data_IF_391828739594
#
_entry.id   IF_391828739594
#
_cell.length_a   1.000
_cell.length_b   1.000
_cell.length_c   1.000
_cell.angle_alpha   90.00
_cell.angle_beta   90.00
_cell.angle_gamma   90.00
#
_symmetry.space_group_name_H-M   'P 1'
#
loop_
_entity.id
_entity.type
_entity.pdbx_description
1 polymer ?
#
# COMPACT_ATOMS: atom_id res chain seq x y z
N UNK A 1 20.06 -12.62 36.40
CA UNK A 1 19.98 -13.02 35.10
C UNK A 1 19.07 -11.63 35.09
N UNK A 2 19.19 -10.41 34.14
CA UNK A 2 18.33 -9.49 34.14
C UNK A 2 17.26 -9.54 32.82
N UNK A 3 16.54 -9.48 32.81
CA UNK A 3 15.51 -9.82 31.79
C UNK A 3 15.70 -8.53 30.19
N UNK A 4 16.21 -9.15 29.68
CA UNK A 4 16.72 -8.40 28.61
C UNK A 4 15.57 -7.39 28.18
N UNK A 5 15.40 -6.04 28.47
CA UNK A 5 14.68 -5.67 27.50
C UNK A 5 14.44 -5.33 26.41
N UNK A 6 12.88 -5.74 25.63
CA UNK A 6 12.77 -6.54 24.28
C UNK A 6 13.25 -4.84 23.67
N UNK A 7 13.82 -4.78 22.33
CA UNK A 7 14.24 -3.75 21.47
C UNK A 7 13.18 -3.38 20.71
N UNK A 8 12.60 -1.76 21.87
CA UNK A 8 11.89 -1.12 21.24
C UNK A 8 11.89 -0.57 20.04
N UNK A 9 11.46 -1.05 19.06
CA UNK A 9 11.55 -0.53 17.48
C UNK A 9 11.12 0.88 17.37
N UNK A 10 12.09 1.86 17.01
CA UNK A 10 11.90 3.05 16.99
C UNK A 10 10.73 3.27 16.03
N UNK A 11 10.05 4.32 16.11
CA UNK A 11 8.63 4.78 15.48
C UNK A 11 9.19 5.15 13.90
N UNK A 12 8.20 4.98 12.94
CA UNK A 12 8.81 5.53 11.75
C UNK A 12 9.28 6.41 11.93
N UNK A 13 10.07 7.10 11.41
CA UNK A 13 10.50 8.22 11.04
C UNK A 13 11.05 8.48 9.38
N UNK A 14 10.96 10.11 9.25
CA UNK A 14 11.26 10.75 8.09
C UNK A 14 10.88 9.97 6.97
N UNK A 15 11.60 9.54 5.88
CA UNK A 15 11.67 8.83 4.75
C UNK A 15 10.28 7.80 4.76
N UNK A 16 10.63 6.52 5.94
CA UNK A 16 10.21 5.80 6.51
C UNK A 16 8.86 5.91 6.52
N UNK A 17 8.04 6.66 6.70
CA UNK A 17 6.72 7.13 6.57
C UNK A 17 6.48 7.32 5.02
N UNK A 18 7.27 7.99 4.27
CA UNK A 18 6.77 8.26 2.70
C UNK A 18 6.64 7.18 2.35
N UNK A 19 7.80 6.10 2.29
CA UNK A 19 7.69 4.79 1.72
C UNK A 19 6.24 3.93 2.51
N UNK A 20 6.11 3.58 3.44
CA UNK A 20 4.80 3.27 4.09
C UNK A 20 3.59 4.15 3.45
N UNK A 21 2.94 5.12 3.32
CA UNK A 21 2.24 5.65 2.40
C UNK A 21 2.02 5.29 1.17
N UNK A 22 3.32 5.28 0.46
CA UNK A 22 3.46 5.01 -0.74
C UNK A 22 2.88 3.50 -1.12
N UNK A 23 4.04 2.45 -0.64
CA UNK A 23 3.72 1.30 -0.37
C UNK A 23 1.87 0.74 -0.31
N UNK A 24 1.45 1.51 0.70
CA UNK A 24 -0.16 1.26 1.36
C UNK A 24 -1.32 1.72 -0.14
N UNK A 25 -0.84 3.31 -0.73
CA UNK A 25 -0.83 3.32 -1.73
C UNK A 25 -0.96 2.40 -2.96
N UNK A 26 0.06 1.91 -3.21
CA UNK A 26 0.15 0.66 -4.17
C UNK A 26 -0.13 -0.50 -4.32
N UNK A 27 -0.50 -1.16 -2.47
CA UNK A 27 -1.56 -2.27 -2.61
C UNK A 27 -2.83 -2.15 -2.57
N UNK A 28 -3.27 -1.12 -2.30
CA UNK A 28 -4.64 -0.74 -2.76
C UNK A 28 -4.77 -1.16 -4.39
N UNK A 29 -4.22 -0.77 -5.07
CA UNK A 29 -4.04 -0.84 -6.27
C UNK A 29 -4.08 0.53 -7.06
N UNK A 30 -4.26 2.00 -6.53
CA UNK A 30 -5.08 2.60 -7.11
C UNK A 30 -3.87 3.74 -7.71
N UNK A 31 -2.54 3.32 -7.81
CA UNK A 31 -1.30 4.14 -7.86
C UNK A 31 -1.24 3.82 -9.75
N UNK A 32 -1.31 4.64 -10.45
CA UNK A 32 -1.05 3.98 -12.04
C UNK A 32 0.06 5.49 -12.50
N UNK A 33 0.84 5.10 -13.40
CA UNK A 33 1.67 6.16 -14.35
C UNK A 33 1.40 6.40 -15.24
N UNK A 34 1.05 7.42 -15.58
CA UNK A 34 0.71 8.04 -17.30
C UNK A 34 1.95 8.79 -17.51
N UNK A 35 2.79 8.31 -18.54
CA UNK A 35 4.50 8.77 -18.88
C UNK A 35 5.12 9.28 -17.48
N UNK A 36 5.27 10.65 -17.19
CA UNK A 36 6.07 10.99 -15.78
C UNK A 36 5.51 11.46 -14.96
N UNK A 37 3.86 11.45 -14.86
CA UNK A 37 3.07 11.44 -13.68
C UNK A 37 2.29 10.92 -13.33
N UNK A 38 2.47 10.30 -11.39
CA UNK A 38 1.70 9.56 -11.16
C UNK A 38 0.14 10.30 -10.87
N UNK A 39 -0.43 9.11 -10.47
CA UNK A 39 -2.09 9.45 -10.57
C UNK A 39 -2.27 8.41 -9.65
N UNK A 40 -3.71 8.92 -8.30
CA UNK A 40 -4.36 7.75 -7.70
C UNK A 40 -6.05 8.21 -7.43
N UNK A 41 -6.77 7.65 -8.73
CA UNK A 41 -8.00 7.75 -8.75
C UNK A 41 -8.03 8.48 -9.68
N UNK A 42 -7.12 9.07 -10.86
CA UNK A 42 -7.02 10.57 -11.36
C UNK A 42 -6.71 11.65 -10.65
N UNK A 43 -6.33 11.69 -9.74
CA UNK A 43 -5.69 12.89 -9.01
C UNK A 43 -4.34 12.50 -9.06
N UNK A 44 -3.59 13.44 -9.08
CA UNK A 44 -1.97 13.91 -9.07
C UNK A 44 -1.22 13.51 -7.50
N UNK A 45 -0.61 12.49 -7.60
CA UNK A 45 -0.04 11.77 -6.25
C UNK A 45 1.21 13.09 -5.54
N UNK A 46 1.05 13.18 -4.51
CA UNK A 46 2.00 14.62 -3.31
C UNK A 46 3.47 13.88 -3.98
N UNK A 47 4.16 14.99 -3.68
CA UNK A 47 5.86 14.93 -4.43
C UNK A 47 6.07 14.50 -3.64
N UNK A 48 6.42 14.60 -2.25
CA UNK A 48 6.92 13.41 -1.07
C UNK A 48 6.56 12.16 -1.50
N UNK A 49 5.37 11.65 -1.80
CA UNK A 49 4.98 10.00 -2.31
C UNK A 49 5.62 9.75 -3.41
N UNK A 50 5.63 10.75 -4.77
CA UNK A 50 6.41 10.94 -6.16
C UNK A 50 7.80 10.07 -5.90
N UNK A 51 8.79 11.15 -4.88
CA UNK A 51 10.02 10.72 -4.71
C UNK A 51 9.95 9.23 -4.03
N UNK A 52 9.35 9.35 -2.95
CA UNK A 52 9.43 7.36 -2.41
C UNK A 52 8.89 6.24 -3.44
N UNK A 53 7.31 6.90 -3.92
CA UNK A 53 7.71 5.85 -5.30
C UNK A 53 8.58 5.50 -6.49
N UNK A 54 9.75 6.38 -6.69
CA UNK A 54 10.70 6.27 -7.58
C UNK A 54 11.90 5.73 -7.40
N UNK A 55 11.96 5.85 -5.38
CA UNK A 55 13.16 5.51 -5.15
C UNK A 55 12.52 3.61 -4.68
N UNK A 56 10.99 3.35 -4.37
CA UNK A 56 10.79 1.92 -4.35
C UNK A 56 11.00 1.13 -5.83
N UNK A 57 10.56 2.01 -6.94
CA UNK A 57 10.73 1.39 -8.09
C UNK A 57 11.90 1.06 -8.87
N UNK A 58 12.88 2.14 -8.41
CA UNK A 58 14.56 1.59 -8.51
C UNK A 58 14.98 0.47 -7.57
N UNK A 59 14.52 0.30 -6.53
CA UNK A 59 14.67 -0.56 -5.57
C UNK A 59 14.06 -1.98 -5.61
N UNK A 60 13.45 -2.16 -6.76
CA UNK A 60 12.72 -3.34 -7.29
C UNK A 60 11.59 -3.99 -6.31
N UNK A 61 10.68 -2.90 -5.29
CA UNK A 61 10.38 -3.04 -4.31
C UNK A 61 8.54 -2.63 -5.26
N UNK A 62 8.37 -2.18 -6.15
CA UNK A 62 7.65 -2.06 -6.86
C UNK A 62 7.67 -1.73 -8.00
N UNK A 63 6.43 -2.72 -8.60
CA UNK A 63 6.94 -3.12 -10.83
C UNK A 63 5.67 -1.72 -11.10
N UNK A 64 5.85 -1.76 -12.56
CA UNK A 64 4.97 -1.15 -13.43
C UNK A 64 4.60 -2.01 -14.34
N UNK A 65 2.99 -2.31 -14.04
CA UNK A 65 2.61 -3.81 -14.81
C UNK A 65 1.45 -2.68 -16.17
N UNK A 66 1.26 -2.98 -17.44
CA UNK A 66 1.35 -2.56 -18.36
C UNK A 66 -0.49 -2.77 -18.61
N UNK A 67 -1.55 -1.73 -18.30
CA UNK A 67 -2.57 -1.94 -18.69
C UNK A 67 -2.86 -2.99 -20.24
N UNK A 68 -3.52 -4.33 -20.23
CA UNK A 68 -3.61 -5.16 -20.92
C UNK A 68 -4.07 -4.43 -22.54
N UNK A 69 -4.18 -5.26 -23.47
CA UNK A 69 -3.94 -4.42 -24.53
C UNK A 69 -5.55 -3.82 -25.09
N UNK A 70 -5.99 -3.68 -24.08
CA UNK A 70 -8.04 -3.90 -24.62
C UNK A 70 -7.96 -1.84 -24.45
N UNK A 71 -7.14 -1.00 -24.10
CA UNK A 71 -7.07 0.10 -23.82
C UNK A 71 -6.78 1.11 -25.52
N UNK A 72 -7.61 0.96 -26.60
CA UNK A 72 -7.64 1.45 -27.37
C UNK A 72 -7.88 3.34 -27.26
N UNK A 73 -7.11 4.19 -27.91
CA UNK A 73 -6.56 5.16 -28.25
C UNK A 73 -5.75 5.79 -27.32
N UNK A 74 -4.54 6.25 -27.95
CA UNK A 74 -3.53 7.23 -28.64
C UNK A 74 -2.91 8.15 -27.34
N UNK A 75 -3.53 7.67 -26.03
CA UNK A 75 -2.67 8.82 -24.67
C UNK A 75 -1.80 7.94 -23.49
N UNK A 76 -0.94 8.16 -24.14
CA UNK A 76 0.45 7.54 -23.20
C UNK A 76 1.00 6.64 -22.30
N UNK A 77 2.07 6.22 -22.06
CA UNK A 77 2.27 5.30 -21.73
C UNK A 77 1.64 5.11 -20.24
N UNK A 78 0.72 4.28 -20.04
CA UNK A 78 -0.02 3.97 -18.85
C UNK A 78 0.39 2.82 -18.28
N UNK A 79 0.65 2.77 -16.83
CA UNK A 79 1.05 1.80 -16.42
C UNK A 79 0.93 1.51 -14.84
N UNK A 80 -0.10 0.54 -14.32
CA UNK A 80 -0.19 0.09 -13.11
C UNK A 80 0.56 -0.26 -12.31
N UNK A 81 0.95 0.54 -11.05
CA UNK A 81 1.66 0.32 -10.12
C UNK A 81 1.36 -1.21 -9.58
N UNK A 82 2.38 -1.76 -8.89
CA UNK A 82 2.11 -3.08 -8.40
C UNK A 82 3.31 -3.59 -7.39
N UNK A 83 2.99 -4.11 -6.27
CA UNK A 83 3.83 -4.35 -5.21
C UNK A 83 4.98 -5.76 -5.61
N UNK A 84 6.06 -5.76 -5.62
CA UNK A 84 6.73 -7.25 -5.87
C UNK A 84 6.59 -7.55 -4.18
N UNK A 85 6.98 -9.30 -4.44
CA UNK A 85 6.79 -9.63 -3.09
C UNK A 85 7.90 -9.53 -2.09
N UNK A 86 8.72 -8.58 -2.47
CA UNK A 86 9.90 -7.98 -1.86
C UNK A 86 9.13 -6.39 -1.19
N UNK A 87 8.42 -6.03 -1.89
CA UNK A 87 7.76 -4.62 -2.04
C UNK A 87 6.57 -5.15 -0.54
N UNK A 88 5.80 -6.12 -0.90
CA UNK A 88 4.79 -6.78 0.18
C UNK A 88 5.60 -6.82 1.44
N UNK A 89 6.50 -7.31 1.39
CA UNK A 89 7.44 -8.12 2.81
C UNK A 89 8.10 -6.44 3.67
N UNK A 90 8.40 -5.33 2.49
CA UNK A 90 8.80 -4.16 3.07
C UNK A 90 7.96 -3.58 3.40
N UNK A 91 6.34 -3.66 3.13
CA UNK A 91 5.13 -3.31 3.43
C UNK A 91 4.94 -3.47 4.77
N UNK A 92 4.91 -4.95 4.77
CA UNK A 92 4.28 -5.66 6.59
C UNK A 92 5.21 -5.51 7.37
N UNK A 93 6.33 -4.95 7.37
CA UNK A 93 7.21 -5.03 8.26
C UNK A 93 7.06 -3.31 8.90
N UNK A 94 6.91 -2.71 8.09
CA UNK A 94 7.07 -0.91 7.94
C UNK A 94 4.90 -0.77 8.97
N UNK A 95 4.68 -1.74 8.36
CA UNK A 95 2.71 -1.81 9.12
C UNK A 95 3.16 -1.81 10.15
N UNK A 96 3.75 -3.24 10.68
CA UNK A 96 4.15 -3.69 11.70
C UNK A 96 4.76 -2.70 12.91
N UNK A 97 5.65 -2.03 12.38
CA UNK A 97 6.51 -0.13 12.93
C UNK A 97 5.48 0.30 13.14
N UNK A 98 4.47 1.06 12.08
CA UNK A 98 3.40 2.27 12.23
C UNK A 98 2.01 1.63 13.35
N UNK A 99 1.86 0.46 13.07
CA UNK A 99 0.73 0.24 14.07
C UNK A 99 1.38 -0.13 15.68
N UNK A 100 2.41 -0.54 15.86
CA UNK A 100 3.26 -1.31 16.85
C UNK A 100 2.07 -2.34 17.49
N UNK A 101 2.04 -3.01 16.08
CA UNK A 101 0.75 -4.19 16.47
C UNK A 101 1.63 -5.52 15.54
N UNK A 102 1.16 -6.59 16.32
CA UNK A 102 2.18 -8.14 16.19
C UNK A 102 1.53 -8.07 14.93
N UNK A 103 2.37 -9.26 14.09
CA UNK A 103 2.09 -9.65 12.67
C UNK A 103 0.69 -9.93 12.44
N UNK A 104 0.41 -10.63 13.18
CA UNK A 104 -0.64 -11.38 13.31
C UNK A 104 -2.45 -10.63 13.14
N UNK A 105 -2.38 -9.58 14.02
CA UNK A 105 -3.22 -8.67 14.17
C UNK A 105 -3.05 -7.53 12.85
N UNK A 106 -2.21 -7.50 12.24
CA UNK A 106 -2.01 -6.85 11.40
C UNK A 106 -2.63 -7.78 10.04
N UNK A 107 -2.45 -8.65 9.86
CA UNK A 107 -2.66 -9.84 8.97
C UNK A 107 -3.97 -9.79 8.85
N UNK A 108 -4.64 -10.01 10.15
CA UNK A 108 -6.36 -9.71 10.84
C UNK A 108 -6.79 -8.89 9.92
N UNK A 109 -6.29 -7.41 10.19
CA UNK A 109 -6.96 -6.04 10.05
C UNK A 109 -6.97 -6.08 8.18
N UNK A 110 -5.52 -6.68 7.24
CA UNK A 110 -6.09 -6.87 6.22
C UNK A 110 -7.06 -7.90 5.43
N UNK A 111 -7.10 -8.81 6.24
CA UNK A 111 -8.26 -9.65 6.10
C UNK A 111 -9.29 -9.45 5.85
N UNK A 112 -9.89 -8.10 6.87
CA UNK A 112 -11.01 -7.47 6.84
C UNK A 112 -11.33 -6.54 5.88
N UNK A 113 -9.86 -5.47 5.69
CA UNK A 113 -10.52 -4.84 4.26
C UNK A 113 -10.52 -5.82 2.77
N UNK A 114 -9.73 -7.08 2.84
CA UNK A 114 -9.68 -7.99 1.56
C UNK A 114 -11.23 -8.15 1.53
N UNK A 115 -11.73 -9.36 2.08
CA UNK A 115 -13.54 -10.16 2.67
C UNK A 115 -14.20 -8.83 2.60
N UNK A 116 -13.65 -7.62 2.62
CA UNK A 116 -15.06 -6.27 2.74
C UNK A 116 -16.36 -7.10 3.72
N UNK A 117 -16.42 -7.56 4.63
CA UNK A 117 -17.40 -7.63 5.72
C UNK A 117 -18.38 -6.47 5.64
N UNK A 118 -19.36 -7.39 5.20
CA UNK A 118 -20.41 -6.46 5.24
C UNK A 118 -20.91 -6.26 6.55
N UNK A 119 -20.71 -5.23 6.76
CA UNK A 119 -21.56 -4.70 8.44
C UNK A 119 -22.41 -5.90 8.70
N UNK A 120 -22.42 -5.98 10.27
CA UNK A 120 -23.55 -7.00 10.16
C UNK A 120 -24.52 -5.98 11.25
N UNK A 121 -24.34 -5.02 11.27
CA UNK A 121 -25.25 -4.18 11.73
C UNK A 121 -26.57 -3.81 10.28
N UNK A 122 -26.36 -4.21 9.38
CA UNK A 122 -27.35 -4.16 8.12
C UNK A 122 -28.54 -5.17 8.46
N UNK A 123 -28.80 -6.36 9.24
CA UNK A 123 -29.18 -7.41 9.29
C UNK A 123 -30.72 -7.30 10.33
N UNK A 124 -31.52 -5.91 10.84
CA UNK A 124 -32.65 -5.67 11.67
C UNK A 124 -33.42 -5.14 10.43
N UNK A 125 -34.11 -5.72 9.91
CA UNK A 125 -35.04 -5.10 9.07
C UNK A 125 -36.45 -6.02 10.03
N UNK A 126 -37.54 -6.21 10.92
CA UNK A 126 -38.60 -6.67 10.84
C UNK A 126 -39.35 -6.95 9.99
N UNK A 127 -39.77 -8.61 9.54
CA UNK A 127 -40.89 -9.14 8.42
C UNK A 127 -41.94 -8.43 9.04
N UNK A 128 -43.12 -7.66 7.73
CA UNK A 128 -44.27 -7.46 8.37
C UNK A 128 -45.33 -8.09 8.11
#
# INVERSE_FOLDING_TARGET
MTPGTPPIRPPLAGAEVYEWIALRRVSIGGVTKVDHRWLESGHRVPGYVIGALARLLAGGLVMLVAPGPSAGTSAGTTARAALTSAGFARYERLCQQALRMPAAQFIALCRRFVDGDPDPARSTAPPD
#
